data_IF_117862006062
#
_entry.id   IF_117862006062
#
_cell.length_a   1.000
_cell.length_b   1.000
_cell.length_c   1.000
_cell.angle_alpha   90.00
_cell.angle_beta   90.00
_cell.angle_gamma   90.00
#
_symmetry.space_group_name_H-M   'P 1'
#
loop_
_entity.id
_entity.type
_entity.pdbx_description
1 polymer ?
#
# COMPACT_ATOMS: atom_id res chain seq x y z
N UNK A 1 -15.70 35.34 -6.07
CA UNK A 1 -14.22 34.79 -6.67
C UNK A 1 -14.71 33.09 -6.23
N UNK A 2 -14.52 33.20 -7.66
CA UNK A 2 -14.10 30.96 -6.66
C UNK A 2 -12.88 30.92 -6.17
N UNK A 3 -13.17 30.39 -5.07
CA UNK A 3 -12.14 29.28 -4.17
C UNK A 3 -11.29 28.90 -5.15
N UNK A 4 -10.00 29.19 -4.86
CA UNK A 4 -8.80 28.11 -5.45
C UNK A 4 -8.60 27.07 -4.71
N UNK A 5 -8.51 25.71 -4.87
CA UNK A 5 -8.19 24.99 -4.39
C UNK A 5 -6.57 24.12 -4.73
N UNK A 6 -6.17 24.30 -3.43
CA UNK A 6 -4.29 23.77 -3.27
C UNK A 6 -4.00 22.51 -2.41
N UNK A 7 -5.19 22.12 -1.89
CA UNK A 7 -5.18 21.01 -1.23
C UNK A 7 -4.94 19.91 -1.84
N UNK A 8 -4.64 19.75 -2.98
CA UNK A 8 -4.80 18.57 -3.41
C UNK A 8 -3.55 17.32 -3.64
N UNK A 9 -2.59 17.22 -2.57
CA UNK A 9 -2.39 16.11 -1.61
C UNK A 9 -3.50 15.17 -0.79
N UNK A 10 -4.15 15.84 -0.47
CA UNK A 10 -5.37 15.70 0.34
C UNK A 10 -6.14 14.84 -0.42
N UNK A 11 -6.76 15.54 -1.68
CA UNK A 11 -7.94 15.00 -2.42
C UNK A 11 -7.83 15.52 -3.85
N UNK A 12 -7.90 14.89 -4.69
CA UNK A 12 -8.63 15.66 -6.29
C UNK A 12 -9.75 14.88 -6.65
N UNK A 13 -10.54 15.47 -7.52
CA UNK A 13 -11.54 15.51 -8.41
C UNK A 13 -11.40 13.98 -8.94
N UNK A 14 -12.59 13.19 -9.22
CA UNK A 14 -12.49 12.09 -9.89
C UNK A 14 -12.21 12.69 -11.38
N UNK A 15 -11.47 11.83 -12.20
CA UNK A 15 -11.49 12.36 -13.64
C UNK A 15 -12.80 12.03 -14.36
N UNK A 16 -13.01 12.99 -15.29
CA UNK A 16 -14.39 13.11 -15.75
C UNK A 16 -14.64 11.64 -16.74
N UNK A 17 -13.77 11.34 -17.35
CA UNK A 17 -13.96 9.50 -18.56
C UNK A 17 -13.75 8.53 -17.27
N UNK A 18 -12.84 8.69 -16.14
CA UNK A 18 -13.38 7.63 -14.99
C UNK A 18 -15.20 7.44 -14.63
N UNK A 19 -15.61 8.47 -14.42
CA UNK A 19 -16.34 9.08 -13.84
C UNK A 19 -17.49 8.92 -14.34
N UNK A 20 -17.97 8.82 -15.96
CA UNK A 20 -18.73 8.34 -16.62
C UNK A 20 -18.52 6.55 -16.82
N UNK A 21 -17.29 6.47 -17.10
CA UNK A 21 -17.08 4.65 -16.95
C UNK A 21 -17.70 3.79 -15.45
N UNK A 22 -17.52 4.78 -14.36
CA UNK A 22 -18.35 4.03 -13.29
C UNK A 22 -19.86 4.38 -13.26
N UNK A 23 -20.16 5.53 -13.62
CA UNK A 23 -22.14 5.79 -13.49
C UNK A 23 -22.93 4.74 -14.03
N UNK A 24 -22.48 3.78 -14.64
CA UNK A 24 -23.48 2.34 -15.16
C UNK A 24 -23.71 1.52 -14.00
N UNK A 25 -22.77 1.68 -13.38
CA UNK A 25 -22.34 0.76 -12.52
C UNK A 25 -23.47 1.21 -10.88
N UNK A 26 -23.79 2.21 -10.72
CA UNK A 26 -24.37 2.82 -9.50
C UNK A 26 -26.26 2.26 -10.01
N UNK A 27 -26.28 1.80 -11.13
CA UNK A 27 -27.66 2.10 -11.34
C UNK A 27 -28.38 1.11 -12.20
N UNK A 28 -27.29 0.46 -13.28
CA UNK A 28 -27.69 -0.22 -14.69
C UNK A 28 -27.08 -1.70 -14.34
N UNK A 29 -25.92 -1.51 -14.13
CA UNK A 29 -24.67 -2.79 -13.56
C UNK A 29 -24.50 -2.98 -12.43
N UNK A 30 -25.48 -3.37 -11.89
CA UNK A 30 -25.46 -3.13 -10.15
C UNK A 30 -25.28 -4.00 -9.49
N UNK A 31 -25.12 -5.23 -10.30
CA UNK A 31 -24.72 -6.83 -9.86
C UNK A 31 -23.67 -7.15 -8.69
N UNK A 32 -23.88 -8.04 -7.77
CA UNK A 32 -22.99 -8.53 -6.90
C UNK A 32 -22.16 -9.61 -7.60
N UNK A 33 -20.60 -9.11 -7.94
CA UNK A 33 -19.74 -9.98 -7.94
C UNK A 33 -19.82 -11.67 -7.64
N UNK A 34 -19.88 -11.31 -6.74
CA UNK A 34 -20.02 -12.59 -5.57
C UNK A 34 -20.93 -13.45 -6.16
N UNK A 35 -21.86 -13.13 -6.28
CA UNK A 35 -23.24 -14.14 -6.76
C UNK A 35 -23.07 -14.71 -8.30
N UNK A 36 -22.68 -16.04 -7.97
CA UNK A 36 -22.67 -17.04 -9.22
C UNK A 36 -23.73 -17.92 -9.91
N UNK A 37 -24.90 -17.68 -9.59
CA UNK A 37 -26.13 -18.30 -9.49
C UNK A 37 -27.03 -17.59 -10.89
N UNK A 38 -26.35 -16.22 -11.18
CA UNK A 38 -27.00 -15.64 -12.25
C UNK A 38 -26.65 -14.73 -13.14
N UNK A 39 -27.06 -13.96 -13.91
CA UNK A 39 -26.71 -13.02 -15.08
C UNK A 39 -26.08 -11.78 -14.63
N UNK A 40 -26.42 -11.50 -13.63
CA UNK A 40 -26.24 -9.81 -13.06
C UNK A 40 -25.08 -10.29 -12.12
N UNK A 41 -24.75 -11.18 -11.54
CA UNK A 41 -23.65 -11.81 -10.91
C UNK A 41 -22.32 -12.03 -11.69
N UNK A 42 -22.79 -12.23 -12.68
CA UNK A 42 -21.39 -12.85 -13.97
C UNK A 42 -21.15 -11.16 -14.40
N UNK A 43 -22.24 -10.47 -15.40
CA UNK A 43 -21.85 -9.38 -15.48
C UNK A 43 -20.72 -8.49 -14.55
N UNK A 44 -21.27 -8.18 -13.43
CA UNK A 44 -20.60 -7.78 -12.43
C UNK A 44 -18.93 -8.41 -12.49
N UNK A 45 -19.04 -9.93 -12.04
CA UNK A 45 -17.73 -10.37 -12.10
C UNK A 45 -16.56 -10.17 -13.42
N UNK A 46 -17.24 -10.78 -14.65
CA UNK A 46 -16.35 -9.89 -15.69
C UNK A 46 -15.81 -8.36 -15.75
N UNK A 47 -17.08 -8.05 -15.03
CA UNK A 47 -16.43 -5.88 -15.08
C UNK A 47 -15.42 -6.01 -14.47
N UNK A 48 -15.31 -7.01 -12.84
CA UNK A 48 -14.19 -6.51 -11.56
C UNK A 48 -12.98 -7.18 -12.69
N UNK A 49 -12.96 -8.99 -12.94
CA UNK A 49 -11.50 -9.11 -13.80
C UNK A 49 -11.18 -8.32 -15.02
N UNK A 50 -11.77 -7.88 -15.91
CA UNK A 50 -11.04 -6.86 -16.80
C UNK A 50 -10.39 -5.69 -16.55
N UNK A 51 -11.55 -4.91 -15.07
CA UNK A 51 -10.68 -3.56 -14.60
C UNK A 51 -9.60 -4.38 -13.60
N UNK A 52 -9.15 -5.71 -12.48
CA UNK A 52 -8.03 -6.16 -12.90
C UNK A 52 -6.87 -6.35 -13.26
N UNK A 53 -7.55 -7.02 -14.85
CA UNK A 53 -6.47 -7.24 -15.44
C UNK A 53 -5.65 -5.98 -16.24
N UNK A 54 -6.57 -4.84 -16.07
CA UNK A 54 -5.97 -3.32 -16.80
C UNK A 54 -5.18 -3.13 -15.62
N UNK A 55 -5.79 -3.03 -14.65
CA UNK A 55 -4.80 -2.49 -13.11
C UNK A 55 -3.44 -3.62 -13.50
N UNK A 56 -3.72 -4.73 -13.24
CA UNK A 56 -2.14 -5.48 -13.38
C UNK A 56 -1.33 -5.45 -14.79
N UNK A 57 -1.86 -5.03 -15.83
CA UNK A 57 -0.82 -4.82 -16.95
C UNK A 57 -0.51 -3.41 -16.59
N UNK A 58 -1.12 -1.82 -16.07
CA UNK A 58 -0.77 -0.97 -15.81
C UNK A 58 0.67 -0.68 -15.05
N UNK A 59 0.69 -1.94 -13.84
CA UNK A 59 1.66 -1.80 -12.76
C UNK A 59 2.71 -3.16 -13.11
N UNK A 60 2.56 -3.95 -14.17
CA UNK A 60 3.04 -5.33 -14.81
C UNK A 60 3.23 -6.32 -13.83
N UNK A 61 2.03 -6.89 -12.96
CA UNK A 61 2.27 -8.01 -11.99
C UNK A 61 0.86 -8.88 -13.00
N UNK A 62 0.98 -9.95 -12.30
CA UNK A 62 -0.38 -10.89 -12.49
C UNK A 62 -1.66 -10.34 -12.53
N UNK A 63 -2.84 -10.60 -12.74
CA UNK A 63 -4.02 -10.08 -12.12
C UNK A 63 -4.11 -11.07 -10.76
N UNK A 64 -3.46 -12.08 -10.19
CA UNK A 64 -4.06 -12.73 -9.74
C UNK A 64 -3.24 -12.32 -8.13
N UNK A 65 -2.08 -11.34 -8.45
CA UNK A 65 -1.84 -10.60 -7.22
C UNK A 65 -1.80 -9.35 -7.00
N UNK A 66 -2.76 -8.72 -7.59
CA UNK A 66 -3.82 -7.26 -7.48
C UNK A 66 -4.79 -7.61 -6.47
N UNK A 67 -5.01 -7.19 -5.53
CA UNK A 67 -5.92 -6.90 -4.70
C UNK A 67 -6.86 -5.45 -4.58
N UNK A 68 -8.15 -5.55 -4.99
CA UNK A 68 -9.00 -3.78 -4.30
C UNK A 68 -9.14 -4.09 -3.02
N UNK A 69 -8.82 -2.89 -2.59
CA UNK A 69 -9.24 -2.44 -1.18
C UNK A 69 -10.25 -1.32 -1.07
N UNK A 70 -10.65 -1.00 -0.32
CA UNK A 70 -11.78 0.86 0.01
C UNK A 70 -10.85 1.51 0.10
N UNK A 71 -9.75 1.09 0.47
CA UNK A 71 -8.25 2.59 0.43
C UNK A 71 -6.97 2.17 0.57
N UNK A 72 -6.48 3.18 0.55
CA UNK A 72 -4.74 3.07 1.26
C UNK A 72 -4.68 2.84 2.99
N UNK A 73 -5.53 3.18 3.64
CA UNK A 73 -5.48 2.66 4.87
C UNK A 73 -5.69 1.33 5.07
N UNK A 74 -6.88 0.73 4.57
CA UNK A 74 -7.26 -1.30 4.46
C UNK A 74 -6.10 -2.08 3.80
N UNK A 75 -5.79 -1.12 3.26
CA UNK A 75 -4.67 -2.25 1.88
C UNK A 75 -2.95 -1.87 3.28
N UNK A 76 -2.62 -0.75 3.50
CA UNK A 76 -1.89 -1.00 4.64
C UNK A 76 -2.16 -1.69 5.62
N UNK A 77 -3.24 -2.03 6.16
CA UNK A 77 -3.41 -2.40 7.30
C UNK A 77 -3.37 -4.33 6.99
N UNK A 78 -4.00 -4.19 6.18
CA UNK A 78 -3.87 -5.95 5.34
C UNK A 78 -2.37 -6.54 5.37
N UNK A 79 -1.22 -5.59 4.88
CA UNK A 79 -0.38 -5.95 4.61
C UNK A 79 0.69 -6.31 5.90
N UNK A 80 0.56 -5.18 6.77
CA UNK A 80 1.25 -5.08 7.86
C UNK A 80 0.88 -6.25 8.83
N UNK A 81 -0.37 -6.19 9.16
CA UNK A 81 -0.69 -7.33 10.36
C UNK A 81 -0.91 -8.79 9.57
N UNK A 82 -0.71 -8.72 8.17
CA UNK A 82 -1.17 -10.04 7.70
C UNK A 82 0.78 -10.27 7.35
N UNK A 83 1.56 -9.82 7.19
CA UNK A 83 2.82 -10.46 7.29
C UNK A 83 3.20 -10.86 8.89
N UNK A 84 2.76 -9.70 9.66
CA UNK A 84 3.07 -9.69 11.30
C UNK A 84 2.54 -11.09 11.59
N UNK A 85 1.70 -11.32 11.00
CA UNK A 85 0.61 -13.14 11.57
C UNK A 85 1.18 -13.87 11.10
N UNK A 86 1.50 -13.70 9.81
CA UNK A 86 2.19 -14.82 8.97
C UNK A 86 3.61 -15.31 9.18
N UNK A 87 4.37 -14.46 9.23
CA UNK A 87 5.86 -14.55 9.39
C UNK A 87 6.22 -14.74 11.12
N UNK A 88 5.13 -14.64 12.04
CA UNK A 88 5.48 -14.79 13.39
C UNK A 88 6.56 -15.87 14.28
N UNK A 89 7.11 -16.96 13.20
CA UNK A 89 7.75 -18.29 13.85
C UNK A 89 9.11 -17.48 13.12
N UNK A 90 8.85 -16.33 12.10
CA UNK A 90 10.31 -16.09 11.36
C UNK A 90 10.98 -15.26 12.43
N UNK A 91 10.19 -13.94 12.84
CA UNK A 91 10.62 -12.88 14.00
C UNK A 91 9.63 -12.01 13.99
N UNK A 92 9.90 -10.93 14.86
CA UNK A 92 8.81 -9.71 14.92
C UNK A 92 9.31 -8.31 15.24
N UNK A 93 10.35 -8.40 14.14
CA UNK A 93 11.25 -7.43 14.16
C UNK A 93 10.79 -6.36 12.67
N UNK A 94 9.93 -5.22 12.82
CA UNK A 94 9.33 -4.38 11.35
C UNK A 94 10.38 -3.29 11.98
N UNK A 95 10.86 -2.70 10.75
CA UNK A 95 11.27 -1.71 10.10
C UNK A 95 10.53 -0.64 9.20
N UNK A 96 10.46 0.78 10.07
CA UNK A 96 9.86 1.85 8.98
C UNK A 96 10.41 3.23 9.40
N UNK A 97 9.82 4.45 8.94
CA UNK A 97 10.17 5.32 8.74
C UNK A 97 9.71 6.70 9.72
N UNK A 98 9.87 7.67 10.18
CA UNK A 98 9.09 8.34 10.57
C UNK A 98 8.43 9.10 9.79
N UNK A 99 8.67 9.39 8.45
CA UNK A 99 7.73 10.34 7.79
C UNK A 99 6.76 9.29 6.93
N UNK A 100 6.61 8.12 7.32
CA UNK A 100 5.67 7.67 6.96
C UNK A 100 3.95 7.98 7.39
N UNK A 101 3.20 7.72 6.39
CA UNK A 101 1.55 8.22 6.95
C UNK A 101 1.38 7.49 7.79
N UNK A 102 0.48 8.41 8.37
CA UNK A 102 -0.29 8.02 9.76
C UNK A 102 -1.03 6.37 10.13
N UNK A 103 -1.36 6.11 9.13
CA UNK A 103 -2.27 4.37 8.74
C UNK A 103 -1.09 3.47 8.94
N UNK A 104 0.50 3.72 8.43
CA UNK A 104 1.52 3.19 8.95
C UNK A 104 1.80 3.13 10.38
N UNK A 105 2.41 4.28 10.91
CA UNK A 105 2.81 4.27 12.08
C UNK A 105 1.61 4.12 13.28
N UNK A 106 0.17 4.07 13.24
CA UNK A 106 -0.45 3.48 14.14
C UNK A 106 -0.94 2.46 14.24
N UNK A 107 -0.26 1.58 12.38
CA UNK A 107 -0.92 0.28 12.92
C UNK A 107 0.59 -0.75 13.44
N UNK A 108 1.88 0.50 13.26
CA UNK A 108 3.03 -0.65 13.53
C UNK A 108 2.24 -0.24 15.39
N UNK A 109 2.22 1.01 16.16
CA UNK A 109 1.86 0.97 17.33
C UNK A 109 0.90 -0.03 17.90
N UNK A 110 0.03 -0.40 17.21
CA UNK A 110 -0.90 -1.53 17.69
C UNK A 110 -0.21 -3.04 17.45
N UNK A 111 0.68 -3.31 16.71
CA UNK A 111 1.54 -4.28 16.85
C UNK A 111 2.43 -4.29 17.34
N UNK A 112 3.22 -3.51 18.07
CA UNK A 112 3.62 -3.32 19.17
C UNK A 112 3.08 -3.65 20.71
N UNK A 113 1.70 -3.03 20.66
CA UNK A 113 1.10 -3.66 22.16
C UNK A 113 0.83 -5.08 21.67
N UNK A 114 1.11 -6.14 20.89
CA UNK A 114 1.17 -7.69 21.07
C UNK A 114 2.09 -8.00 20.74
N UNK A 115 3.70 -7.29 20.90
CA UNK A 115 5.16 -8.20 21.16
C UNK A 115 5.70 -8.01 19.60
N UNK A 116 5.45 -6.99 19.02
CA UNK A 116 6.13 -7.02 17.76
C UNK A 116 7.34 -5.78 17.75
N UNK A 117 8.38 -6.07 18.18
CA UNK A 117 9.36 -5.10 17.64
C UNK A 117 9.66 -3.83 16.54
N UNK A 118 9.42 -2.88 16.53
CA UNK A 118 8.80 -1.77 15.66
C UNK A 118 10.36 -0.98 15.60
N UNK A 119 11.00 -0.75 14.66
CA UNK A 119 12.28 0.39 14.58
C UNK A 119 11.70 1.38 13.58
N UNK A 120 11.97 2.25 14.37
CA UNK A 120 11.09 3.18 13.32
C UNK A 120 12.73 4.88 12.92
N UNK A 121 12.78 4.37 11.87
CA UNK A 121 14.36 4.82 11.13
C UNK A 121 13.76 6.42 11.21
N UNK A 122 14.59 7.29 11.16
CA UNK A 122 14.79 8.84 10.93
C UNK A 122 15.51 8.74 9.26
N UNK A 123 14.89 9.88 8.69
CA UNK A 123 15.54 10.66 7.84
C UNK A 123 16.28 11.63 7.95
N UNK A 124 17.43 11.64 6.58
CA UNK A 124 18.30 12.89 6.68
C UNK A 124 17.27 14.15 6.77
N UNK A 125 18.17 15.45 6.71
CA UNK A 125 17.65 16.70 6.54
C UNK A 125 17.06 17.06 5.53
N UNK A 126 17.21 16.15 4.13
CA UNK A 126 16.49 16.19 3.17
C UNK A 126 15.53 15.30 2.84
N UNK A 127 14.73 15.08 3.92
CA UNK A 127 14.13 13.87 4.28
C UNK A 127 13.98 12.64 2.92
N UNK A 128 15.41 12.19 2.90
CA UNK A 128 15.58 10.99 2.60
C UNK A 128 15.66 10.02 3.71
N UNK A 129 16.42 8.56 3.41
CA UNK A 129 16.31 7.66 4.14
C UNK A 129 17.87 7.02 3.60
N UNK A 130 18.50 7.00 5.24
CA UNK A 130 20.17 6.54 5.02
C UNK A 130 20.25 5.24 4.84
N UNK A 131 20.26 4.41 3.19
CA UNK A 131 20.61 3.50 2.96
C UNK A 131 21.29 2.23 3.96
N UNK A 132 22.56 2.71 4.61
CA UNK A 132 23.37 2.26 5.43
C UNK A 132 22.76 2.04 6.64
N UNK A 133 22.15 3.05 7.22
CA UNK A 133 21.15 2.94 8.19
C UNK A 133 20.07 1.75 8.07
N UNK A 134 19.58 1.31 7.38
CA UNK A 134 18.53 0.83 6.52
C UNK A 134 19.63 -0.67 6.63
N UNK A 135 20.74 -0.84 6.58
CA UNK A 135 21.26 -2.18 6.40
C UNK A 135 21.60 -2.59 7.41
N UNK A 136 22.28 -1.93 8.39
CA UNK A 136 22.77 -1.73 10.05
C UNK A 136 21.45 -2.13 10.76
N UNK A 137 20.12 -1.59 10.65
CA UNK A 137 19.13 -1.93 11.10
C UNK A 137 18.47 -3.68 10.97
N UNK A 138 18.78 -4.12 9.93
CA UNK A 138 18.37 -5.82 9.77
C UNK A 138 19.09 -6.40 10.64
N UNK A 139 18.46 -7.42 10.94
CA UNK A 139 18.62 -8.91 11.72
C UNK A 139 17.59 -9.98 11.66
N UNK A 140 18.56 -10.63 11.50
CA UNK A 140 17.63 -12.18 11.61
C UNK A 140 16.52 -12.34 11.70
N UNK A 141 16.19 -11.56 12.84
CA UNK A 141 14.42 -11.60 13.17
C UNK A 141 13.25 -10.60 12.29
N UNK A 142 14.17 -9.80 11.70
CA UNK A 142 13.30 -8.92 10.86
C UNK A 142 12.61 -9.44 9.17
N UNK A 143 11.47 -8.89 9.42
CA UNK A 143 10.20 -10.04 8.90
C UNK A 143 9.28 -8.58 7.87
N UNK A 144 9.77 -7.31 7.80
CA UNK A 144 9.10 -6.31 6.89
C UNK A 144 9.64 -5.11 7.48
N UNK A 145 10.37 -4.52 6.12
CA UNK A 145 10.77 -2.90 5.94
C UNK A 145 9.48 -2.63 5.21
N UNK A 146 9.40 -0.88 5.73
CA UNK A 146 8.17 -0.55 4.88
C UNK A 146 8.61 0.82 4.63
N UNK A 147 8.24 1.84 3.54
CA UNK A 147 8.88 2.48 3.23
C UNK A 147 8.00 3.60 2.09
N UNK A 148 7.40 4.32 2.35
CA UNK A 148 6.45 5.52 1.30
C UNK A 148 7.53 5.37 -0.41
N UNK A 149 6.85 5.76 -1.05
CA UNK A 149 7.39 5.80 -2.50
C UNK A 149 7.49 7.51 -2.57
N UNK A 150 6.77 7.99 -2.03
CA UNK A 150 6.71 9.76 -2.22
C UNK A 150 6.15 9.95 -0.93
N UNK A 151 6.71 11.15 -0.27
CA UNK A 151 5.75 11.94 0.35
C UNK A 151 4.93 12.57 0.50
N UNK A 152 3.67 12.74 0.32
CA UNK A 152 2.76 13.43 0.10
C UNK A 152 2.76 14.47 1.07
N UNK A 153 3.77 15.45 1.95
CA UNK A 153 3.69 16.45 2.73
C UNK A 153 4.70 17.19 2.04
N UNK A 154 5.69 16.51 1.92
CA UNK A 154 6.79 17.11 1.23
C UNK A 154 7.35 16.71 -0.19
N UNK A 155 6.45 15.91 -0.88
CA UNK A 155 7.08 15.30 -2.13
C UNK A 155 8.66 14.95 -2.37
N UNK A 156 9.35 14.30 -0.88
CA UNK A 156 10.67 13.28 -1.04
C UNK A 156 10.37 12.58 -2.07
N UNK A 157 11.01 11.47 -2.73
CA UNK A 157 11.12 10.64 -3.32
C UNK A 157 12.17 9.75 -2.77
N UNK A 158 11.65 8.34 -2.16
CA UNK A 158 12.50 7.24 -1.34
C UNK A 158 13.13 6.63 -2.74
N UNK A 159 14.43 5.83 -2.75
CA UNK A 159 14.96 5.23 -3.60
C UNK A 159 14.58 4.01 -3.10
N UNK A 160 13.14 3.67 -3.38
CA UNK A 160 12.49 2.45 -3.15
C UNK A 160 13.22 1.26 -4.03
N UNK A 161 13.95 1.21 -5.19
CA UNK A 161 14.74 -0.01 -5.79
C UNK A 161 15.49 -0.45 -5.14
N UNK A 162 16.69 0.67 -4.64
CA UNK A 162 17.49 0.51 -3.97
C UNK A 162 17.39 -0.67 -2.34
N UNK A 163 16.07 0.22 -1.76
CA UNK A 163 15.79 -0.22 0.02
C UNK A 163 14.95 -2.07 -0.74
N UNK A 164 14.09 -1.72 -1.91
CA UNK A 164 13.87 -3.97 -1.94
C UNK A 164 15.01 -4.14 -2.61
N UNK A 165 15.95 -3.89 -3.02
CA UNK A 165 17.21 -4.70 -3.41
C UNK A 165 18.34 -5.54 -2.15
N UNK A 166 18.14 -4.53 -1.14
CA UNK A 166 18.51 -4.23 0.27
C UNK A 166 17.87 -5.79 0.80
N UNK A 167 16.41 -5.54 1.16
CA UNK A 167 15.56 -6.39 1.35
C UNK A 167 15.69 -7.72 1.01
N UNK A 168 15.74 -7.49 -0.30
CA UNK A 168 15.73 -9.13 -0.76
C UNK A 168 16.77 -9.05 -0.56
N UNK A 169 18.28 -9.46 -0.41
CA UNK A 169 19.28 -9.84 -0.21
C UNK A 169 19.10 -10.28 1.07
N UNK A 170 18.69 -9.58 2.09
CA UNK A 170 18.17 -10.07 3.57
C UNK A 170 17.75 -11.14 4.19
N UNK A 171 16.62 -11.43 2.61
CA UNK A 171 15.36 -12.27 2.96
C UNK A 171 14.11 -11.42 3.98
N UNK A 172 13.78 -10.30 3.52
CA UNK A 172 13.47 -9.54 4.21
C UNK A 172 11.95 -8.78 3.11
N UNK A 173 10.69 -9.08 4.02
CA UNK A 173 9.59 -8.51 3.03
C UNK A 173 9.64 -6.97 3.10
N UNK A 174 9.55 -6.33 1.14
CA UNK A 174 9.63 -5.11 1.22
C UNK A 174 8.16 -4.44 1.35
N UNK A 175 7.37 -3.74 1.69
CA UNK A 175 6.24 -2.99 1.31
C UNK A 175 6.19 -1.32 0.73
N UNK A 176 6.08 -0.89 0.10
CA UNK A 176 5.76 0.57 -0.46
C UNK A 176 4.19 0.90 -0.71
N UNK A 177 4.18 2.21 0.47
CA UNK A 177 3.45 3.05 0.26
C UNK A 177 3.34 3.85 -0.75
N UNK A 178 2.37 3.80 -2.13
CA UNK A 178 2.86 4.64 -2.82
C UNK A 178 1.30 5.15 -4.05
#
# INVERSE_FOLDING_TARGET
MDAIYLDYNSTTPVDDRVFEKMLPYFSQKFGNAASNTHAFGWAAKEAVEIAREKAAALIGCEPRELYFTSGATEGINLIIKGVYESYSKKGKHIVTYATEHKAVLDTCKYLQTIGADVEVLPVERDGLPDLDLLKKSLRSDTILVMAMFANNETGVLFPIAAMGEICRNHDVIFFSDT
#
